data_IF_822982497161
#
_entry.id   IF_822982497161
#
_cell.length_a   1.000
_cell.length_b   1.000
_cell.length_c   1.000
_cell.angle_alpha   90.00
_cell.angle_beta   90.00
_cell.angle_gamma   90.00
#
_symmetry.space_group_name_H-M   'P 1'
#
loop_
_entity.id
_entity.type
_entity.pdbx_description
1 polymer ?
#
# COMPACT_ATOMS: atom_id res chain seq x y z
N UNK A 1 22.81 -7.13 -28.93
CA UNK A 1 21.09 -7.99 -28.17
C UNK A 1 21.01 -8.87 -27.47
N UNK A 2 20.87 -8.82 -26.00
CA UNK A 2 20.01 -9.93 -25.38
C UNK A 2 19.09 -11.27 -25.81
N UNK A 3 19.15 -12.39 -25.64
CA UNK A 3 18.78 -13.52 -25.85
C UNK A 3 18.04 -14.03 -23.82
N UNK A 4 17.29 -13.59 -23.36
CA UNK A 4 16.77 -14.27 -22.03
C UNK A 4 15.88 -15.64 -22.24
N UNK A 5 16.55 -16.76 -21.57
CA UNK A 5 15.96 -18.07 -22.06
C UNK A 5 15.35 -18.70 -20.07
N UNK A 6 14.29 -18.41 -20.10
CA UNK A 6 13.72 -18.72 -18.54
C UNK A 6 13.36 -20.21 -18.75
N UNK A 7 13.99 -20.48 -17.64
CA UNK A 7 13.89 -22.24 -17.31
C UNK A 7 13.00 -22.61 -15.92
N UNK A 8 12.01 -23.16 -16.05
CA UNK A 8 11.10 -23.50 -14.86
C UNK A 8 12.33 -24.12 -14.06
N UNK A 9 12.24 -23.88 -12.44
CA UNK A 9 12.47 -24.57 -11.72
C UNK A 9 11.85 -25.56 -10.71
N UNK A 10 12.63 -27.14 -10.87
CA UNK A 10 11.87 -28.00 -10.87
C UNK A 10 11.56 -27.87 -9.21
N UNK A 11 12.60 -27.38 -8.67
CA UNK A 11 12.33 -27.28 -7.18
C UNK A 11 12.29 -25.72 -6.71
N UNK A 12 10.89 -25.96 -6.36
CA UNK A 12 10.55 -24.44 -6.27
C UNK A 12 10.40 -24.42 -4.82
N UNK A 13 10.87 -23.36 -4.50
CA UNK A 13 11.12 -22.45 -2.79
C UNK A 13 9.91 -22.00 -2.14
N UNK A 14 9.20 -22.00 -0.87
CA UNK A 14 8.55 -20.78 -0.82
C UNK A 14 9.16 -19.70 0.05
N UNK A 15 9.34 -18.31 -0.55
CA UNK A 15 9.46 -17.45 -0.03
C UNK A 15 8.86 -16.63 0.85
N UNK A 16 8.92 -17.05 2.07
CA UNK A 16 8.32 -16.43 3.35
C UNK A 16 8.25 -14.93 3.16
N UNK A 17 7.61 -14.02 3.77
CA UNK A 17 8.06 -12.94 4.40
C UNK A 17 8.66 -12.54 5.41
N UNK A 18 8.85 -12.77 6.66
CA UNK A 18 9.50 -12.36 7.53
C UNK A 18 11.11 -12.74 7.25
N UNK A 19 11.52 -13.86 6.70
CA UNK A 19 12.89 -13.41 5.82
C UNK A 19 13.24 -12.42 5.01
N UNK A 20 12.07 -11.99 4.48
CA UNK A 20 12.70 -10.38 3.37
C UNK A 20 12.62 -9.60 4.34
N UNK A 21 11.42 -9.05 5.45
CA UNK A 21 11.57 -7.78 6.36
C UNK A 21 13.21 -7.95 7.13
N UNK A 22 13.35 -8.96 7.28
CA UNK A 22 14.49 -9.01 7.97
C UNK A 22 15.91 -9.20 7.07
N UNK A 23 15.96 -8.77 5.73
CA UNK A 23 16.83 -8.88 5.06
C UNK A 23 17.64 -7.52 5.16
N UNK A 24 19.05 -7.86 4.57
CA UNK A 24 19.40 -6.01 4.52
C UNK A 24 19.18 -5.35 3.86
N UNK A 25 18.75 -5.52 2.54
CA UNK A 25 17.51 -4.71 1.58
C UNK A 25 16.60 -4.35 2.08
N UNK A 26 16.09 -4.85 2.84
CA UNK A 26 14.45 -4.17 4.10
C UNK A 26 15.00 -3.42 4.65
N UNK A 27 16.00 -3.63 5.47
CA UNK A 27 16.38 -2.64 6.89
C UNK A 27 17.27 -1.63 6.40
N UNK A 28 17.74 -1.69 5.15
CA UNK A 28 17.82 -0.41 4.77
C UNK A 28 17.21 0.72 4.11
N UNK A 29 15.81 0.55 3.96
CA UNK A 29 15.29 1.16 3.18
C UNK A 29 14.85 1.74 4.84
N UNK A 30 14.78 3.75 4.47
CA UNK A 30 14.26 4.41 5.46
C UNK A 30 13.13 5.11 5.33
N UNK A 31 12.44 4.02 4.09
CA UNK A 31 10.85 4.65 3.28
C UNK A 31 9.84 3.89 4.34
N UNK A 32 8.82 5.21 5.35
CA UNK A 32 8.08 4.33 5.47
C UNK A 32 7.07 3.23 4.89
N UNK A 33 7.05 3.79 3.62
CA UNK A 33 6.09 2.77 2.63
C UNK A 33 6.73 1.89 1.86
N UNK A 34 8.08 1.10 3.21
CA UNK A 34 8.59 0.19 1.69
C UNK A 34 8.23 -0.51 2.09
N UNK A 35 8.09 -2.17 0.98
CA UNK A 35 6.90 -3.39 1.03
C UNK A 35 8.32 -4.31 0.21
N UNK A 36 8.36 -5.79 0.76
CA UNK A 36 9.10 -6.38 0.09
C UNK A 36 7.85 -7.17 -1.15
N UNK A 37 8.66 -7.59 -2.29
CA UNK A 37 8.24 -8.36 -3.47
C UNK A 37 8.57 -9.42 -3.54
N UNK A 38 9.82 -9.97 -2.69
CA UNK A 38 10.10 -11.47 -3.04
C UNK A 38 11.49 -11.25 -3.51
N UNK A 39 11.81 -12.60 -4.01
CA UNK A 39 13.56 -12.92 -4.41
C UNK A 39 13.40 -12.49 -6.19
N UNK A 40 14.35 -12.40 -6.69
CA UNK A 40 14.65 -12.10 -7.94
C UNK A 40 15.08 -13.65 -8.43
N UNK A 41 15.02 -14.04 -9.54
CA UNK A 41 16.36 -14.91 -10.34
C UNK A 41 17.05 -15.35 -9.59
N UNK A 42 17.95 -14.75 -8.95
CA UNK A 42 19.36 -14.47 -8.67
C UNK A 42 19.27 -15.16 -6.92
N UNK A 43 18.26 -15.12 -6.72
CA UNK A 43 17.63 -15.23 -4.95
C UNK A 43 17.46 -14.13 -4.31
N UNK A 44 18.17 -13.09 -4.50
CA UNK A 44 18.65 -11.69 -3.59
C UNK A 44 16.86 -11.43 -3.69
N UNK A 45 16.78 -10.25 -2.23
CA UNK A 45 15.59 -9.94 -1.96
C UNK A 45 15.67 -8.34 -2.67
N UNK A 46 14.62 -8.27 -3.11
CA UNK A 46 13.32 -7.62 -3.66
C UNK A 46 12.71 -6.52 -3.35
N UNK A 47 13.15 -5.41 -3.02
CA UNK A 47 12.09 -4.60 -2.50
C UNK A 47 11.74 -3.18 -2.67
N UNK A 48 10.71 -2.46 -2.48
CA UNK A 48 10.42 -1.19 -3.20
C UNK A 48 9.42 0.03 -2.81
N UNK A 49 9.20 1.20 -2.90
CA UNK A 49 8.85 1.86 -1.59
C UNK A 49 7.80 2.84 -2.40
N UNK A 50 6.45 2.34 -1.99
CA UNK A 50 5.39 3.49 -2.33
C UNK A 50 5.57 4.95 -2.50
N UNK A 51 6.30 6.09 -1.78
CA UNK A 51 6.79 6.94 -2.08
C UNK A 51 7.03 7.37 -3.18
N UNK A 52 7.85 6.52 -3.34
CA UNK A 52 8.92 6.63 -5.22
C UNK A 52 7.48 6.44 -6.07
N UNK A 53 6.74 5.74 -5.91
CA UNK A 53 5.68 5.19 -6.87
C UNK A 53 4.00 5.08 -6.10
N UNK A 54 3.89 6.60 -6.46
CA UNK A 54 2.24 6.89 -5.50
C UNK A 54 1.29 5.70 -5.98
N UNK A 55 1.41 5.34 -7.07
CA UNK A 55 0.04 4.06 -7.64
C UNK A 55 0.98 3.09 -7.99
N UNK A 56 0.48 1.52 -7.19
CA UNK A 56 1.23 0.22 -7.53
C UNK A 56 -0.16 -0.29 -8.34
N UNK A 57 -0.34 -0.86 -9.65
CA UNK A 57 -1.19 -1.62 -10.65
C UNK A 57 -0.79 -3.35 -10.13
N UNK A 58 -1.29 -4.27 -9.70
CA UNK A 58 -0.77 -5.66 -9.56
C UNK A 58 -2.11 -6.20 -10.43
N UNK A 59 -1.62 -6.62 -11.66
CA UNK A 59 -2.27 -7.94 -12.05
C UNK A 59 -2.38 -9.19 -12.52
N UNK A 60 -2.99 -10.20 -12.57
CA UNK A 60 -2.58 -11.36 -12.62
C UNK A 60 -3.97 -12.24 -12.75
N UNK A 61 -3.21 -13.28 -13.50
CA UNK A 61 -4.30 -14.65 -13.30
C UNK A 61 -5.15 -15.07 -12.57
N UNK A 62 -5.80 -15.75 -12.06
CA UNK A 62 -6.37 -16.45 -10.91
C UNK A 62 -5.34 -17.30 -10.97
N UNK A 63 -5.08 -17.57 -9.51
CA UNK A 63 -3.91 -18.37 -8.85
C UNK A 63 -2.42 -17.92 -9.43
N UNK A 64 -1.93 -16.95 -9.41
CA UNK A 64 -0.86 -15.73 -9.82
C UNK A 64 -0.02 -15.11 -8.91
N UNK A 65 -1.16 -15.35 -7.66
CA UNK A 65 -0.36 -15.06 -6.45
C UNK A 65 -1.07 -12.90 -6.31
N UNK A 66 -2.03 -12.94 -6.70
CA UNK A 66 -2.28 -11.20 -6.40
C UNK A 66 -2.50 -11.18 -5.29
N UNK A 67 -3.27 -12.13 -4.48
CA UNK A 67 -3.67 -11.81 -3.47
C UNK A 67 -2.87 -11.90 -2.21
N UNK A 68 -1.95 -12.39 -2.37
CA UNK A 68 -0.80 -13.25 -1.49
C UNK A 68 0.16 -11.67 -1.40
N UNK A 69 0.18 -11.27 -2.76
CA UNK A 69 1.11 -10.09 -3.05
C UNK A 69 0.77 -8.91 -2.26
N UNK A 70 -0.55 -8.34 -2.77
CA UNK A 70 -1.84 -7.65 -1.76
C UNK A 70 -1.26 -7.42 -0.29
N UNK A 71 -1.61 -9.12 0.29
CA UNK A 71 -1.55 -9.04 1.49
C UNK A 71 -0.36 -8.92 2.02
N UNK A 72 0.87 -9.37 1.19
CA UNK A 72 2.52 -9.13 2.19
C UNK A 72 2.82 -7.81 1.67
N UNK A 73 2.20 -6.93 0.75
CA UNK A 73 2.46 -5.42 0.80
C UNK A 73 1.83 -4.69 2.13
N UNK A 74 0.28 -4.75 2.16
CA UNK A 74 -0.25 -4.70 3.14
C UNK A 74 0.48 -5.03 4.37
N UNK A 75 0.71 -6.47 4.48
CA UNK A 75 1.72 -6.63 6.28
C UNK A 75 2.79 -5.94 6.63
N UNK A 76 3.71 -5.82 5.65
CA UNK A 76 4.81 -4.19 5.27
C UNK A 76 4.35 -3.36 6.06
N UNK A 77 3.63 -2.23 5.53
CA UNK A 77 3.35 -1.10 5.43
C UNK A 77 2.67 -0.76 6.70
N UNK A 78 1.80 -2.03 7.68
CA UNK A 78 1.23 -1.94 8.86
C UNK A 78 2.67 -1.98 10.12
N UNK A 79 3.10 -3.15 9.57
CA UNK A 79 4.44 -3.63 10.44
C UNK A 79 5.33 -2.36 10.91
N UNK A 80 5.47 -1.62 9.28
CA UNK A 80 6.56 -0.65 9.29
C UNK A 80 6.44 0.96 10.02
N UNK A 81 4.93 1.11 10.19
CA UNK A 81 4.22 2.60 10.92
C UNK A 81 3.19 1.91 12.04
N UNK A 82 3.06 3.11 12.53
CA UNK A 82 1.43 3.48 13.65
C UNK A 82 0.34 3.98 12.96
N UNK A 83 -0.29 3.87 13.41
CA UNK A 83 -1.84 4.57 13.31
C UNK A 83 -1.69 5.86 13.05
N UNK A 84 -0.90 6.64 14.26
CA UNK A 84 -0.57 7.70 13.87
C UNK A 84 -0.13 8.07 12.16
N UNK A 85 0.75 7.50 11.78
CA UNK A 85 1.60 7.59 10.55
C UNK A 85 1.00 7.36 9.46
N UNK A 86 -0.03 6.17 9.57
CA UNK A 86 -0.41 5.53 8.34
C UNK A 86 -1.50 5.41 8.74
N UNK A 87 -2.73 5.46 7.96
CA UNK A 87 -4.02 4.89 7.60
C UNK A 87 -4.37 4.37 6.67
N UNK A 88 -5.06 3.05 6.69
CA UNK A 88 -4.84 2.55 5.12
C UNK A 88 -6.74 2.24 5.04
N UNK A 89 -7.21 2.89 3.80
CA UNK A 89 -8.99 2.43 3.50
C UNK A 89 -8.74 1.57 2.39
N UNK A 90 -9.71 0.43 2.76
CA UNK A 90 -9.73 -0.95 1.55
C UNK A 90 -11.30 -1.23 1.18
N UNK A 91 -11.20 -1.34 -0.11
CA UNK A 91 -12.41 -1.85 -0.95
C UNK A 91 -12.12 -3.22 -1.74
N UNK A 92 -13.17 -4.26 -1.23
CA UNK A 92 -13.20 -5.79 -1.55
C UNK A 92 -14.97 -5.83 -2.11
N UNK A 93 -14.56 -5.65 -3.12
CA UNK A 93 -16.43 -6.13 -3.80
C UNK A 93 -16.83 -7.39 -3.53
N UNK A 94 -15.34 -8.45 -3.52
CA UNK A 94 -15.47 -9.80 -3.71
C UNK A 94 -15.74 -11.02 -2.45
N UNK A 95 -15.26 -9.51 -1.34
CA UNK A 95 -15.36 -9.98 0.24
C UNK A 95 -14.62 -11.13 0.69
N UNK A 96 -13.72 -11.31 -0.07
CA UNK A 96 -12.55 -12.27 0.05
C UNK A 96 -11.47 -12.11 0.48
N UNK A 97 -10.44 -11.06 0.23
CA UNK A 97 -8.91 -11.31 0.22
C UNK A 97 -8.65 -10.14 1.74
N UNK A 98 -9.46 -8.70 1.64
CA UNK A 98 -9.27 -7.59 2.38
C UNK A 98 -9.58 -7.88 3.77
N UNK A 99 -11.06 -8.77 3.52
CA UNK A 99 -11.77 -8.87 5.30
C UNK A 99 -10.79 -9.13 6.11
N UNK A 100 -10.03 -10.19 6.20
CA UNK A 100 -9.00 -10.24 7.27
C UNK A 100 -8.33 -9.34 7.98
N UNK A 101 -8.31 -8.01 7.38
CA UNK A 101 -7.68 -6.84 7.70
C UNK A 101 -8.34 -5.95 8.64
N UNK A 102 -9.77 -6.70 8.86
CA UNK A 102 -10.58 -5.56 9.47
C UNK A 102 -10.37 -5.94 11.43
N UNK A 103 -10.23 -4.81 11.91
CA UNK A 103 -10.00 -4.36 13.52
C UNK A 103 -8.53 -4.00 13.37
N UNK A 104 -7.87 -3.79 12.17
CA UNK A 104 -6.04 -3.70 12.17
C UNK A 104 -6.19 -2.35 12.60
N UNK A 105 -5.82 -1.44 13.93
CA UNK A 105 -5.66 -0.17 13.87
C UNK A 105 -6.04 1.02 13.03
N UNK A 106 -5.20 0.59 11.91
CA UNK A 106 -4.54 1.71 10.41
C UNK A 106 -5.82 1.72 9.70
N UNK A 107 -6.83 0.88 10.02
CA UNK A 107 -8.06 0.74 9.15
C UNK A 107 -8.66 2.66 9.71
N UNK A 108 -9.05 3.40 8.43
CA UNK A 108 -9.84 4.19 8.25
C UNK A 108 -11.31 4.07 8.72
N UNK A 109 -11.74 2.78 8.51
CA UNK A 109 -13.05 2.19 9.05
C UNK A 109 -12.87 0.58 8.96
N UNK A 110 -14.19 -0.06 8.62
CA UNK A 110 -14.15 -1.28 8.10
C UNK A 110 -13.85 -1.24 6.33
N UNK A 111 -13.54 -2.93 5.67
CA UNK A 111 -13.42 -3.13 5.05
C UNK A 111 -14.45 -2.89 3.87
N UNK A 112 -14.53 -2.01 2.81
CA UNK A 112 -16.02 -1.56 2.68
C UNK A 112 -16.36 -2.61 1.08
N UNK A 113 -17.23 -3.06 0.99
CA UNK A 113 -17.62 -4.12 0.55
C UNK A 113 -19.13 -3.96 -0.50
N UNK A 114 -19.89 -2.70 -0.52
CA UNK A 114 -20.25 -2.15 -1.32
C UNK A 114 -20.33 -1.27 -2.10
N UNK A 115 -21.00 -1.54 -3.27
CA UNK A 115 -20.34 -0.42 -4.61
C UNK A 115 -20.72 0.86 -4.39
N UNK A 116 -21.74 1.31 -3.91
CA UNK A 116 -22.03 2.73 -3.74
C UNK A 116 -21.43 3.45 -2.58
N UNK A 117 -20.84 2.43 -1.83
CA UNK A 117 -20.48 2.63 -0.51
C UNK A 117 -18.53 3.36 -0.71
N UNK A 118 -18.33 2.22 -1.66
CA UNK A 118 -16.76 2.28 -2.49
C UNK A 118 -16.89 3.76 -3.07
N UNK A 119 -17.46 3.87 -3.95
CA UNK A 119 -17.96 5.12 -4.89
C UNK A 119 -17.47 6.26 -3.43
N UNK A 120 -18.17 6.20 -2.39
CA UNK A 120 -18.44 7.27 -1.35
C UNK A 120 -17.08 7.47 -1.06
N UNK A 121 -16.18 6.10 -0.43
CA UNK A 121 -15.19 6.29 -0.40
C UNK A 121 -13.92 6.67 -1.38
N UNK A 122 -13.84 6.62 -2.79
CA UNK A 122 -13.46 7.57 -3.52
C UNK A 122 -13.89 9.00 -3.36
N UNK A 123 -14.90 9.30 -3.69
CA UNK A 123 -15.14 10.65 -3.39
C UNK A 123 -14.36 11.22 -2.41
N UNK A 124 -14.73 10.92 -1.13
CA UNK A 124 -14.34 11.47 0.33
C UNK A 124 -12.50 11.52 0.11
N UNK A 125 -11.67 10.17 -0.75
CA UNK A 125 -9.97 10.28 -1.04
C UNK A 125 -10.15 11.92 -1.68
N UNK A 126 -10.37 11.85 -3.24
CA UNK A 126 -10.68 13.08 -3.54
C UNK A 126 -11.07 14.43 -2.67
N UNK A 127 -11.79 14.29 -2.16
CA UNK A 127 -12.01 15.68 -0.96
C UNK A 127 -11.13 15.67 -0.04
N UNK A 128 -10.03 14.60 0.79
CA UNK A 128 -9.07 14.82 1.52
C UNK A 128 -7.70 15.00 0.91
N UNK A 129 -7.78 14.87 -0.55
CA UNK A 129 -6.36 15.16 -1.19
C UNK A 129 -6.52 16.88 -1.25
N UNK A 130 -7.73 17.10 -1.71
CA UNK A 130 -7.60 18.80 -2.24
C UNK A 130 -7.79 19.10 -0.66
N UNK A 131 -8.23 18.82 0.41
CA UNK A 131 -8.28 19.30 1.92
C UNK A 131 -6.96 19.79 2.02
N UNK A 132 -6.12 18.54 2.13
CA UNK A 132 -4.50 18.41 1.99
C UNK A 132 -3.55 19.61 1.43
N UNK A 133 -3.82 19.68 0.76
CA UNK A 133 -3.33 20.85 -0.92
C UNK A 133 -3.85 21.91 -0.31
N UNK A 134 -4.89 22.29 0.33
CA UNK A 134 -5.19 23.93 1.42
C UNK A 134 -4.47 23.76 2.50
N UNK A 135 -4.23 22.07 3.35
CA UNK A 135 -3.36 22.46 4.66
C UNK A 135 -1.69 22.60 4.39
N UNK A 136 -1.12 22.26 3.28
CA UNK A 136 -0.19 22.20 2.90
C UNK A 136 0.24 23.52 2.13
N UNK A 137 -0.69 24.50 1.22
CA UNK A 137 -0.30 25.65 1.02
C UNK A 137 -0.17 26.65 2.09
N UNK A 138 -1.46 26.85 2.85
CA UNK A 138 -1.21 27.32 4.22
C UNK A 138 -0.20 27.30 5.24
N UNK A 139 0.36 26.27 5.48
CA UNK A 139 1.67 26.02 5.94
C UNK A 139 2.95 26.33 5.52
N UNK A 140 2.79 27.18 3.85
CA UNK A 140 4.02 27.03 3.14
C UNK A 140 5.07 25.96 3.31
N UNK A 141 4.49 24.48 2.68
CA UNK A 141 5.00 23.08 2.90
C UNK A 141 4.98 22.65 1.55
N UNK A 142 5.74 22.60 0.95
CA UNK A 142 5.72 21.64 -0.58
C UNK A 142 5.70 19.93 -0.46
N UNK A 143 5.39 19.30 0.67
CA UNK A 143 5.05 18.23 1.00
C UNK A 143 4.78 17.71 2.15
N UNK A 144 3.91 16.14 2.47
CA UNK A 144 3.13 15.79 4.24
C UNK A 144 4.51 16.04 4.83
N UNK A 145 6.01 15.50 4.66
CA UNK A 145 7.13 15.65 5.64
C UNK A 145 7.87 16.84 6.05
N UNK A 146 7.59 18.08 5.02
CA UNK A 146 7.94 18.98 5.60
C UNK A 146 6.33 19.74 6.39
N UNK A 147 5.43 19.24 5.86
CA UNK A 147 4.23 19.82 6.88
C UNK A 147 4.28 19.54 8.15
N UNK A 148 4.35 17.99 8.19
CA UNK A 148 4.54 17.34 9.60
C UNK A 148 5.27 18.26 10.49
N UNK A 149 6.64 18.23 9.98
CA UNK A 149 7.95 18.75 10.78
C UNK A 149 7.78 20.07 11.29
N UNK A 150 7.03 20.91 10.58
CA UNK A 150 6.01 22.21 10.36
C UNK A 150 5.29 21.91 11.75
N UNK A 151 4.21 21.52 12.29
CA UNK A 151 3.37 20.93 13.24
C UNK A 151 4.17 20.18 14.63
N UNK A 152 5.17 19.58 14.03
CA UNK A 152 5.41 18.82 15.14
C UNK A 152 6.56 20.34 16.08
N UNK A 153 7.20 21.08 15.40
CA UNK A 153 7.81 22.20 15.96
C UNK A 153 6.80 22.89 16.78
N UNK A 154 5.62 22.98 16.29
CA UNK A 154 4.52 24.17 16.85
C UNK A 154 3.59 23.28 17.92
N UNK A 155 4.16 21.57 18.20
CA UNK A 155 3.18 21.05 18.78
C UNK A 155 1.95 20.74 18.55
N UNK A 156 1.99 20.63 17.32
CA UNK A 156 0.16 20.59 16.95
C UNK A 156 0.26 19.28 15.92
N UNK A 157 -1.20 18.58 15.58
CA UNK A 157 -1.27 17.18 15.00
C UNK A 157 -0.64 16.92 13.90
N UNK A 158 -0.08 16.32 13.38
CA UNK A 158 0.43 15.76 12.43
C UNK A 158 -0.80 15.44 11.43
N UNK A 159 -0.65 14.97 10.19
CA UNK A 159 -1.22 14.25 9.05
C UNK A 159 -0.56 13.02 8.72
N UNK A 160 -1.46 11.68 9.19
CA UNK A 160 -0.72 10.63 8.32
C UNK A 160 -1.08 10.49 7.35
N UNK A 161 -0.02 9.41 6.57
CA UNK A 161 -0.13 9.28 5.03
C UNK A 161 -1.38 7.90 5.13
N UNK A 162 -2.10 8.81 3.59
CA UNK A 162 -2.90 7.72 3.44
C UNK A 162 -2.98 6.61 2.27
N UNK A 163 -2.84 5.04 2.50
CA UNK A 163 -2.94 3.76 1.22
C UNK A 163 -4.38 3.79 0.92
N UNK A 164 -4.80 4.01 -0.06
CA UNK A 164 -5.88 3.11 -0.62
C UNK A 164 -5.65 1.90 -1.13
N UNK A 165 -6.51 0.51 -0.80
CA UNK A 165 -5.95 -0.78 -1.37
C UNK A 165 -7.45 -1.10 -2.19
N UNK A 166 -7.37 -1.24 -3.38
CA UNK A 166 -8.08 -1.82 -4.15
C UNK A 166 -8.08 -3.31 -4.60
N UNK A 167 -8.69 -4.66 -3.85
CA UNK A 167 -8.83 -5.69 -4.42
C UNK A 167 -9.14 -5.89 -6.03
N UNK A 168 -10.42 -5.58 -6.76
CA UNK A 168 -10.52 -5.81 -7.85
C UNK A 168 -11.35 -4.14 -8.26
N UNK A 169 -9.90 -3.32 -9.25
CA UNK A 169 -10.62 -2.25 -9.67
C UNK A 169 -11.45 -2.54 -11.06
N UNK A 170 -11.47 -3.88 -11.34
CA UNK A 170 -12.13 -4.01 -12.96
C UNK A 170 -13.87 -4.18 -12.17
N UNK A 171 -13.75 -4.20 -11.25
CA UNK A 171 -15.68 -4.76 -10.82
C UNK A 171 -16.30 -2.92 -10.12
N UNK A 172 -15.12 -2.44 -9.99
CA UNK A 172 -15.41 -0.96 -9.35
C UNK A 172 -15.79 0.07 -11.06
N UNK A 173 -14.82 -0.34 -11.76
CA UNK A 173 -15.17 0.00 -13.38
C UNK A 173 -16.75 0.02 -13.83
N UNK A 174 -16.74 -1.29 -13.63
CA UNK A 174 -17.88 -1.98 -14.24
C UNK A 174 -19.33 -1.34 -14.17
N UNK A 175 -19.26 -0.98 -12.78
CA UNK A 175 -20.57 -0.64 -11.77
C UNK A 175 -20.73 1.33 -12.21
N UNK A 176 -19.58 2.03 -12.58
CA UNK A 176 -19.56 3.16 -12.51
C UNK A 176 -20.60 3.66 -13.95
N UNK A 177 -21.50 4.65 -14.04
CA UNK A 177 -22.44 4.58 -15.44
C UNK A 177 -21.42 5.83 -15.83
#
# INVERSE_FOLDING_TARGET
>A
SYVGIEVPNPNTSLVKLRPMLESDAFQQMSSPLAFALGKDVSGQPVVADLVRMPHLLIAGTTGSGKSVCITAITACLIMNNTPQNLRIAMLDPKMVELMRFNGVPHLLGKVETDHDRMQGVLKWALMEMDNRYRLLEDAHARDLVTYNRKQERKKLTTLPRIVLIIDELADLMMTSP
#
